data_IF_795685662720
#
_entry.id   IF_795685662720
#
_cell.length_a   1.000
_cell.length_b   1.000
_cell.length_c   1.000
_cell.angle_alpha   90.00
_cell.angle_beta   90.00
_cell.angle_gamma   90.00
#
_symmetry.space_group_name_H-M   'P 1'
#
loop_
_entity.id
_entity.type
_entity.pdbx_description
1 polymer ?
#
# COMPACT_ATOMS: atom_id res chain seq x y z
N UNK A 1 -16.85 6.84 10.31
CA UNK A 1 -17.13 5.49 9.68
C UNK A 1 -15.98 5.85 8.23
N UNK A 2 -14.85 4.40 8.49
CA UNK A 2 -13.55 4.28 8.05
C UNK A 2 -14.38 3.66 6.36
N UNK A 3 -14.00 4.49 5.80
CA UNK A 3 -14.60 4.55 3.93
C UNK A 3 -13.40 3.57 3.40
N UNK A 4 -13.86 2.25 3.31
CA UNK A 4 -12.27 1.77 2.81
C UNK A 4 -11.51 2.37 1.51
N UNK A 5 -12.39 2.75 0.60
CA UNK A 5 -11.82 3.60 -0.65
C UNK A 5 -10.92 4.69 -0.23
N UNK A 6 -10.99 5.34 0.68
CA UNK A 6 -10.27 6.54 1.21
C UNK A 6 -8.99 6.00 1.82
N UNK A 7 -8.71 4.80 2.41
CA UNK A 7 -7.57 4.39 2.60
C UNK A 7 -7.03 3.87 1.69
N UNK A 8 -7.51 3.10 0.82
CA UNK A 8 -7.03 2.79 -0.74
C UNK A 8 -6.48 3.32 -1.81
N UNK A 9 -6.92 4.70 -1.28
CA UNK A 9 -6.43 6.06 -1.96
C UNK A 9 -5.72 6.43 -1.50
N UNK A 10 -5.51 6.79 -0.10
CA UNK A 10 -4.04 6.79 1.07
C UNK A 10 -2.93 6.02 0.38
N UNK A 11 -2.97 4.84 0.31
CA UNK A 11 -1.71 3.96 -0.08
C UNK A 11 -1.43 4.18 -1.61
N UNK A 12 -1.64 4.40 -2.16
CA UNK A 12 -1.95 4.84 -3.46
C UNK A 12 -0.99 6.04 -3.46
N UNK A 13 -1.39 7.31 -2.96
CA UNK A 13 -0.46 8.46 -2.64
C UNK A 13 0.85 8.23 -2.04
N UNK A 14 0.91 7.47 -1.60
CA UNK A 14 2.08 7.50 -0.42
C UNK A 14 2.97 6.33 -0.79
N UNK A 15 2.68 5.52 -2.33
CA UNK A 15 3.22 4.83 -3.07
C UNK A 15 4.12 5.11 -4.41
N UNK A 16 3.38 6.17 -4.65
CA UNK A 16 3.41 7.48 -5.62
C UNK A 16 4.12 8.00 -5.42
N UNK A 17 4.36 8.89 -4.09
CA UNK A 17 5.54 10.03 -3.39
C UNK A 17 6.37 9.92 -3.04
N UNK A 18 6.77 8.23 -2.65
CA UNK A 18 7.81 7.66 -1.67
C UNK A 18 8.47 6.47 -2.52
N UNK A 19 7.92 6.16 -3.57
CA UNK A 19 8.29 4.74 -4.67
C UNK A 19 8.16 3.18 -3.81
N UNK A 20 8.97 3.44 -2.62
CA UNK A 20 8.94 2.00 -1.68
C UNK A 20 8.60 2.75 -0.53
N UNK A 21 7.70 1.64 0.49
CA UNK A 21 7.04 2.18 1.92
C UNK A 21 7.08 0.90 2.57
N UNK A 22 8.09 0.53 3.54
CA UNK A 22 7.52 -0.60 4.30
C UNK A 22 5.83 -0.68 4.57
N UNK A 23 5.57 -2.53 5.48
CA UNK A 23 4.47 -2.44 5.88
C UNK A 23 3.51 -1.49 7.01
N UNK A 24 4.77 -2.10 8.03
CA UNK A 24 4.75 -1.58 9.34
C UNK A 24 4.97 0.44 8.85
N UNK A 25 5.45 0.64 8.04
CA UNK A 25 5.02 2.33 7.81
C UNK A 25 3.88 2.50 7.22
N UNK A 26 3.44 2.20 6.08
CA UNK A 26 2.39 2.17 5.82
C UNK A 26 1.11 2.15 7.11
N UNK A 27 1.38 0.62 8.03
CA UNK A 27 -0.18 0.61 8.89
C UNK A 27 0.52 1.82 9.80
N UNK A 28 1.44 2.25 10.56
CA UNK A 28 1.29 3.55 10.76
C UNK A 28 0.82 4.78 10.44
N UNK A 29 0.83 5.25 9.41
CA UNK A 29 0.41 6.24 8.74
C UNK A 29 -0.76 6.39 7.98
N UNK A 30 -1.66 4.81 8.17
CA UNK A 30 -2.95 4.76 7.87
C UNK A 30 -3.74 4.16 8.82
N UNK A 31 -3.29 4.31 10.13
CA UNK A 31 -3.28 4.23 11.52
C UNK A 31 -4.49 2.87 11.37
N UNK A 32 -3.90 1.94 10.78
CA UNK A 32 -4.66 0.42 10.99
C UNK A 32 -3.16 -0.57 11.42
N UNK A 33 -3.81 -2.00 11.34
CA UNK A 33 -2.94 -3.18 11.67
C UNK A 33 -2.38 -3.62 10.31
N UNK A 34 -1.05 -4.39 10.11
CA UNK A 34 -0.43 -4.80 9.27
C UNK A 34 -1.13 -5.60 8.17
N UNK A 35 -2.38 -6.16 9.03
CA UNK A 35 -3.16 -7.44 7.69
C UNK A 35 -3.85 -6.64 7.44
N UNK A 36 -4.61 -4.93 7.67
CA UNK A 36 -5.25 -4.56 6.86
C UNK A 36 -4.55 -3.90 5.97
N UNK A 37 -3.25 -3.33 5.94
CA UNK A 37 -2.41 -3.08 5.06
C UNK A 37 -2.36 -3.70 3.88
N UNK A 38 -1.68 -5.15 4.28
CA UNK A 38 -1.67 -6.42 3.37
C UNK A 38 -3.40 -6.42 2.25
N UNK A 39 -4.67 -6.38 3.25
CA UNK A 39 -5.99 -6.64 2.74
C UNK A 39 -6.18 -5.23 1.43
N UNK A 40 -5.44 -3.66 1.92
CA UNK A 40 -5.91 -2.79 1.09
C UNK A 40 -4.60 -3.04 -0.21
N UNK A 41 -3.70 -3.73 0.01
CA UNK A 41 -2.87 -3.80 -0.84
C UNK A 41 -2.95 -4.60 -2.47
N UNK A 42 -3.97 -6.28 -1.27
CA UNK A 42 -4.71 -7.24 -2.35
C UNK A 42 -5.61 -6.13 -2.99
N UNK A 43 -6.21 -5.62 -2.66
CA UNK A 43 -7.90 -5.18 -3.00
C UNK A 43 -7.50 -3.96 -4.52
N UNK A 44 -5.99 -3.55 -3.92
CA UNK A 44 -5.42 -2.50 -5.01
C UNK A 44 -4.94 -3.26 -6.26
N UNK A 45 -4.54 -4.25 -6.18
CA UNK A 45 -4.13 -5.34 -7.12
C UNK A 45 -5.23 -6.31 -7.67
N UNK A 46 -6.58 -6.30 -7.23
CA UNK A 46 -8.06 -6.68 -7.31
C UNK A 46 -8.30 -5.64 -8.69
N UNK A 47 -8.19 -4.70 -8.47
CA UNK A 47 -8.70 -3.38 -8.98
C UNK A 47 -7.90 -3.22 -10.71
N UNK A 48 -6.66 -4.09 -10.38
CA UNK A 48 -5.67 -3.84 -11.84
C UNK A 48 -4.33 -2.96 -11.28
N UNK A 49 -4.23 -2.35 -10.22
CA UNK A 49 -2.87 -1.59 -9.86
C UNK A 49 -1.96 -2.88 -9.45
N UNK A 50 -0.93 -2.24 -10.22
CA UNK A 50 0.29 -2.97 -10.19
C UNK A 50 1.41 -2.51 -9.06
N UNK A 51 1.07 -2.88 -7.69
CA UNK A 51 1.44 -2.86 -6.52
C UNK A 51 2.74 -4.36 -6.41
N UNK A 52 3.79 -4.22 -6.34
CA UNK A 52 4.73 -5.15 -6.38
C UNK A 52 5.32 -5.27 -4.35
N UNK A 53 5.40 -6.29 -3.81
CA UNK A 53 5.51 -6.63 -2.14
C UNK A 53 6.68 -7.40 -2.03
N UNK A 54 7.64 -6.42 -1.47
CA UNK A 54 9.07 -7.52 -1.19
C UNK A 54 8.99 -7.86 0.06
N UNK A 55 9.64 -9.00 0.31
CA UNK A 55 9.73 -9.92 1.55
C UNK A 55 10.78 -9.42 2.26
N UNK A 56 11.12 -9.56 3.85
CA UNK A 56 12.14 -9.24 4.39
C UNK A 56 12.19 -8.28 5.13
N UNK A 57 13.49 -8.06 6.13
CA UNK A 57 13.46 -6.99 7.11
C UNK A 57 13.40 -5.59 6.62
N UNK A 58 13.68 -5.29 4.94
CA UNK A 58 13.72 -4.15 4.81
C UNK A 58 12.53 -4.03 3.54
N UNK A 59 11.51 -5.19 3.81
CA UNK A 59 10.40 -5.39 2.46
C UNK A 59 10.18 -4.30 2.38
N UNK A 60 8.92 -3.97 1.58
CA UNK A 60 7.73 -3.15 1.45
C UNK A 60 6.92 -3.19 0.44
N UNK A 61 6.09 -2.17 -0.03
CA UNK A 61 5.09 -2.42 -1.15
C UNK A 61 5.64 -1.17 -1.80
N UNK A 62 5.98 -1.20 -3.05
CA UNK A 62 6.30 -0.68 -4.21
C UNK A 62 5.04 -0.16 -5.64
N UNK A 63 4.82 0.96 -6.16
CA UNK A 63 4.21 1.06 -7.70
C UNK A 63 5.16 -0.05 -8.65
N UNK A 64 4.79 -0.31 -9.48
CA UNK A 64 5.29 -0.50 -10.94
C UNK A 64 6.07 0.92 -11.46
N UNK A 65 7.80 0.78 -11.88
CA UNK A 65 7.04 1.93 -12.85
C UNK A 65 6.40 2.15 -14.16
N UNK A 66 6.02 3.47 -14.13
CA UNK A 66 5.60 3.65 -15.58
C UNK A 66 3.60 3.79 -14.99
N UNK A 67 3.63 3.36 -13.89
CA UNK A 67 2.16 3.97 -13.19
C UNK A 67 2.20 4.82 -13.12
N UNK A 68 1.31 5.87 -13.39
CA UNK A 68 0.84 7.17 -13.02
C UNK A 68 -0.82 7.82 -13.33
#
# INVERSE_FOLDING_TARGET
MYRPTTRLLTVLELLQARGRIGGGELAQRLEVDERSVRRYVAMLQDIGIPITSERGRHGGYRLRPGFR
#
